data_IF_036844513081
#
_entry.id   IF_036844513081
#
_cell.length_a   1.000
_cell.length_b   1.000
_cell.length_c   1.000
_cell.angle_alpha   90.00
_cell.angle_beta   90.00
_cell.angle_gamma   90.00
#
_symmetry.space_group_name_H-M   'P 1'
#
loop_
_entity.id
_entity.type
_entity.pdbx_description
1 polymer ?
#
# COMPACT_ATOMS: atom_id res chain seq x y z
N UNK A 1 -7.30 8.81 1.66
CA UNK A 1 -7.67 7.97 0.66
C UNK A 1 -7.84 8.32 -0.83
N UNK A 2 -8.57 7.81 -1.58
CA UNK A 2 -8.38 8.19 -2.73
C UNK A 2 -10.10 8.63 -2.88
N UNK A 3 -10.34 9.27 -3.79
CA UNK A 3 -12.03 9.50 -4.02
C UNK A 3 -12.31 8.08 -4.93
N UNK A 4 -13.62 7.61 -4.06
CA UNK A 4 -14.54 6.08 -4.80
C UNK A 4 -13.06 4.88 -4.26
N UNK A 5 -12.42 5.19 -3.22
CA UNK A 5 -11.95 3.64 -2.78
C UNK A 5 -12.40 3.06 -1.88
N UNK A 6 -12.46 1.81 -2.00
CA UNK A 6 -12.79 1.22 -1.02
C UNK A 6 -13.03 1.23 0.43
N UNK A 7 -13.42 1.35 1.31
CA UNK A 7 -13.30 1.51 2.12
C UNK A 7 -13.09 2.84 2.44
N UNK A 8 -13.13 3.95 2.06
CA UNK A 8 -13.23 5.32 2.45
C UNK A 8 -13.48 5.61 3.53
N UNK A 9 -12.93 6.58 4.33
CA UNK A 9 -13.18 7.23 5.38
C UNK A 9 -13.70 5.98 6.77
N UNK A 10 -13.46 4.59 6.29
CA UNK A 10 -13.73 3.51 7.02
C UNK A 10 -12.87 3.76 8.71
N UNK A 11 -12.29 4.13 8.88
CA UNK A 11 -11.68 4.79 10.31
C UNK A 11 -11.92 5.98 10.67
N UNK A 12 -12.80 6.75 9.64
CA UNK A 12 -13.01 8.02 10.78
C UNK A 12 -14.32 8.19 11.14
N UNK A 13 -14.77 8.35 12.15
CA UNK A 13 -15.86 8.44 13.30
C UNK A 13 -16.02 9.69 13.90
N UNK A 14 -17.45 10.14 13.67
CA UNK A 14 -17.99 11.33 14.12
C UNK A 14 -17.62 12.44 13.51
N UNK A 15 -17.87 13.31 13.85
CA UNK A 15 -17.47 15.09 13.11
C UNK A 15 -16.22 15.54 12.90
N UNK A 16 -15.78 15.73 11.81
CA UNK A 16 -14.64 16.25 11.58
C UNK A 16 -14.12 17.93 11.23
N UNK A 17 -13.46 18.14 12.21
CA UNK A 17 -13.42 19.08 12.48
C UNK A 17 -11.48 19.85 11.71
N UNK A 18 -11.52 20.96 10.65
CA UNK A 18 -10.33 21.96 10.25
C UNK A 18 -9.56 22.02 11.38
N UNK A 19 -8.11 21.57 11.76
CA UNK A 19 -7.71 21.44 12.47
C UNK A 19 -5.77 21.93 12.04
N UNK A 20 -4.99 22.65 12.14
CA UNK A 20 -3.45 22.38 12.11
C UNK A 20 -2.92 21.43 12.91
N UNK A 21 -2.24 20.49 12.92
CA UNK A 21 -1.39 20.20 13.73
C UNK A 21 0.12 19.70 12.89
N UNK A 22 0.78 19.48 13.86
CA UNK A 22 2.40 19.28 13.58
C UNK A 22 2.66 18.15 12.63
N UNK A 23 1.65 17.40 12.52
CA UNK A 23 1.97 15.58 11.80
C UNK A 23 1.22 16.30 10.66
N UNK A 24 0.19 17.16 10.06
CA UNK A 24 -0.52 17.29 9.40
C UNK A 24 0.36 17.99 8.01
N UNK A 25 1.34 19.27 9.09
CA UNK A 25 2.36 19.80 8.54
C UNK A 25 3.53 18.73 7.80
N UNK A 26 3.75 17.78 8.75
CA UNK A 26 4.76 16.83 8.39
C UNK A 26 4.53 15.80 7.06
N UNK A 27 2.92 15.80 7.09
CA UNK A 27 2.49 14.86 6.11
C UNK A 27 2.57 15.69 4.51
N UNK A 28 1.87 16.75 4.91
CA UNK A 28 2.10 17.32 3.77
C UNK A 28 3.79 17.52 2.88
N UNK A 29 4.60 17.70 3.80
CA UNK A 29 5.62 17.65 3.56
C UNK A 29 6.47 16.77 2.88
N UNK A 30 5.83 15.41 3.50
CA UNK A 30 6.13 13.73 3.03
C UNK A 30 5.70 13.36 1.77
N UNK A 31 4.46 14.15 1.66
CA UNK A 31 3.81 14.10 0.58
C UNK A 31 4.23 14.62 -0.91
N UNK A 32 4.81 16.30 -0.60
CA UNK A 32 5.54 17.07 -1.31
C UNK A 32 6.41 16.40 -2.12
N UNK A 33 7.37 16.16 -0.95
CA UNK A 33 8.91 15.50 -1.80
C UNK A 33 8.34 14.46 -2.24
N UNK A 34 7.14 13.16 -1.69
CA UNK A 34 7.12 12.17 -2.79
C UNK A 34 6.37 12.10 -4.54
N UNK A 35 5.63 13.54 -3.91
CA UNK A 35 5.17 13.50 -5.65
C UNK A 35 5.83 14.43 -6.59
N UNK A 36 7.10 14.85 -5.76
CA UNK A 36 8.19 15.47 -6.63
C UNK A 36 9.35 14.17 -7.45
N UNK A 37 8.33 13.08 -7.07
CA UNK A 37 9.42 11.78 -7.39
C UNK A 37 10.53 11.49 -7.11
N UNK A 38 10.61 11.79 -5.26
CA UNK A 38 11.63 11.93 -4.40
C UNK A 38 10.86 10.92 -3.60
N UNK A 39 12.21 10.28 -3.00
CA UNK A 39 11.91 8.96 -1.37
C UNK A 39 12.22 9.98 -0.30
N UNK A 40 10.70 10.66 0.36
CA UNK A 40 11.02 11.10 1.51
C UNK A 40 11.66 10.28 2.50
N UNK A 41 12.94 10.74 3.04
CA UNK A 41 13.30 10.26 4.60
C UNK A 41 13.32 10.39 5.66
N UNK A 42 11.84 10.01 5.82
CA UNK A 42 11.32 10.09 7.24
C UNK A 42 9.86 9.57 6.99
N UNK A 43 9.19 9.24 8.08
CA UNK A 43 7.98 9.40 7.67
C UNK A 43 7.01 9.69 9.05
N UNK A 44 6.35 10.43 8.61
CA UNK A 44 5.04 10.68 9.76
C UNK A 44 4.28 9.94 10.91
N UNK A 45 4.59 10.72 12.24
CA UNK A 45 3.86 9.20 13.36
C UNK A 45 2.27 8.76 12.57
N UNK A 46 2.28 7.67 12.88
CA UNK A 46 1.33 6.92 12.11
C UNK A 46 0.26 6.06 13.15
N UNK A 47 -0.80 5.85 13.07
CA UNK A 47 -1.72 5.67 13.82
C UNK A 47 -2.95 4.79 13.21
N UNK A 48 -2.07 3.32 12.94
CA UNK A 48 -2.71 2.38 12.47
C UNK A 48 -4.07 1.97 12.88
N UNK A 49 -5.40 1.65 13.16
CA UNK A 49 -6.54 0.94 13.66
C UNK A 49 -6.77 -0.02 12.69
N UNK A 50 -6.38 -1.24 13.83
CA UNK A 50 -6.97 -2.65 12.82
C UNK A 50 -6.59 -3.74 13.66
N UNK A 51 -7.18 -4.92 13.28
CA UNK A 51 -6.60 -5.99 13.64
C UNK A 51 -5.01 -6.67 13.52
N UNK A 52 -4.89 -7.34 14.55
CA UNK A 52 -3.00 -7.81 14.71
C UNK A 52 -2.65 -7.90 13.22
N UNK A 53 -3.67 -8.91 12.54
CA UNK A 53 -3.13 -9.40 11.63
C UNK A 53 -3.32 -8.63 10.27
N UNK A 54 -4.28 -7.39 10.33
CA UNK A 54 -3.49 -6.46 9.53
C UNK A 54 -2.76 -5.58 9.73
N UNK A 55 -2.23 -5.00 11.10
CA UNK A 55 -0.97 -4.21 11.48
C UNK A 55 0.11 -5.18 11.50
N UNK A 56 0.11 -6.11 11.59
CA UNK A 56 1.72 -6.96 10.95
C UNK A 56 1.68 -7.32 9.52
N UNK A 57 0.44 -6.89 8.78
CA UNK A 57 0.93 -6.80 7.41
C UNK A 57 0.73 -5.97 6.52
N UNK A 58 0.57 -4.38 7.64
CA UNK A 58 1.15 -2.76 7.01
C UNK A 58 2.43 -2.87 7.94
N UNK A 59 2.96 -3.34 8.45
CA UNK A 59 4.44 -3.06 9.41
C UNK A 59 5.27 -3.52 7.98
N UNK A 60 4.73 -5.25 7.14
CA UNK A 60 5.41 -5.53 6.38
C UNK A 60 5.49 -4.61 5.33
N UNK A 61 4.38 -3.76 4.62
CA UNK A 61 4.24 -3.09 3.51
C UNK A 61 5.11 -1.80 3.79
N UNK A 62 5.27 -1.67 4.93
CA UNK A 62 6.27 -0.39 5.42
C UNK A 62 7.72 -0.70 4.75
N UNK A 63 8.09 -2.12 5.04
CA UNK A 63 9.54 -2.60 4.51
C UNK A 63 10.08 -2.30 3.13
N UNK A 64 8.80 -2.14 2.37
CA UNK A 64 8.99 -2.68 1.30
C UNK A 64 9.81 -0.92 0.39
N UNK A 65 11.04 -1.28 -0.31
CA UNK A 65 12.01 0.04 -0.63
C UNK A 65 11.13 0.90 -1.59
N UNK A 66 11.50 1.91 -1.73
CA UNK A 66 10.96 3.26 -2.96
C UNK A 66 10.97 2.16 -4.78
N UNK A 67 10.49 2.28 -4.98
CA UNK A 67 10.61 1.99 -6.61
C UNK A 67 10.49 0.33 -6.24
N UNK A 68 10.17 -0.67 -5.31
CA UNK A 68 10.33 -1.55 -5.30
C UNK A 68 9.08 -2.34 -5.21
N UNK A 69 8.86 -3.54 -5.62
CA UNK A 69 7.32 -4.42 -5.41
C UNK A 69 7.83 -5.92 -4.61
N UNK A 70 6.62 -6.29 -3.85
CA UNK A 70 6.75 -7.56 -3.06
C UNK A 70 5.17 -8.24 -3.64
N UNK A 71 5.05 -9.33 -4.14
CA UNK A 71 3.90 -10.18 -3.86
C UNK A 71 3.09 -10.67 -2.93
N UNK A 72 1.75 -11.00 -2.84
CA UNK A 72 1.18 -11.22 -2.08
C UNK A 72 1.29 -12.66 -1.27
N UNK A 73 1.93 -13.04 -2.57
CA UNK A 73 2.83 -14.64 -1.68
C UNK A 73 3.89 -14.48 -1.06
N UNK A 74 4.94 -13.59 -1.58
CA UNK A 74 5.98 -13.21 -0.79
C UNK A 74 5.50 -12.69 1.19
N UNK A 75 5.25 -11.67 0.68
CA UNK A 75 3.86 -10.97 2.33
C UNK A 75 3.42 -12.07 3.40
N UNK A 76 2.72 -13.47 2.59
CA UNK A 76 2.30 -14.69 2.96
C UNK A 76 3.46 -15.42 3.52
N UNK A 77 4.63 -15.47 2.78
CA UNK A 77 5.44 -16.60 3.46
C UNK A 77 6.42 -15.53 4.78
N UNK A 78 6.43 -14.41 4.89
CA UNK A 78 6.67 -13.57 5.79
C UNK A 78 6.32 -14.17 7.00
N UNK A 79 4.69 -13.95 6.54
CA UNK A 79 3.63 -13.84 7.87
C UNK A 79 3.94 -15.33 8.10
N UNK A 80 4.02 -16.40 7.74
CA UNK A 80 3.64 -17.67 8.22
C UNK A 80 4.82 -18.28 8.68
N UNK A 81 5.96 -17.72 8.57
CA UNK A 81 7.35 -17.84 9.51
C UNK A 81 7.63 -16.94 10.59
N UNK A 82 6.83 -15.59 10.54
CA UNK A 82 6.60 -14.66 11.83
C UNK A 82 5.62 -15.33 12.63
N UNK A 83 4.45 -16.02 12.52
CA UNK A 83 3.74 -16.65 13.26
C UNK A 83 4.05 -18.26 13.34
N UNK A 84 4.80 -18.85 12.90
CA UNK A 84 5.60 -20.38 13.24
C UNK A 84 4.37 -21.20 12.74
N UNK A 85 3.72 -21.06 11.59
CA UNK A 85 2.45 -21.60 10.99
C UNK A 85 3.41 -21.97 9.15
N UNK A 86 2.93 -23.35 9.12
CA UNK A 86 3.54 -23.87 7.76
C UNK A 86 3.21 -23.01 6.51
N UNK A 87 2.13 -22.56 6.53
CA UNK A 87 1.51 -21.62 5.36
C UNK A 87 0.54 -20.45 5.99
N UNK A 88 0.24 -19.08 5.03
CA UNK A 88 -0.38 -18.17 4.85
C UNK A 88 -1.07 -18.17 3.91
N UNK A 89 -2.36 -17.75 3.77
CA UNK A 89 -3.01 -17.67 2.57
C UNK A 89 -2.77 -15.75 2.21
N UNK A 90 -2.63 -15.53 0.47
CA UNK A 90 -2.31 -14.74 -0.12
C UNK A 90 -3.92 -14.12 -0.30
N UNK A 91 -4.70 -14.67 0.12
CA UNK A 91 -6.01 -13.99 -0.03
C UNK A 91 -6.57 -13.14 0.96
N UNK A 92 -6.04 -13.92 2.20
CA UNK A 92 -6.30 -13.44 3.42
C UNK A 92 -5.09 -12.08 3.77
N UNK A 93 -4.01 -11.93 2.95
CA UNK A 93 -3.20 -10.79 2.93
C UNK A 93 -3.79 -10.02 2.28
N UNK A 94 -4.05 -10.25 1.11
CA UNK A 94 -4.95 -9.16 -0.01
C UNK A 94 -5.91 -8.09 0.64
N UNK A 95 -6.88 -8.92 1.47
CA UNK A 95 -7.90 -8.42 2.52
C UNK A 95 -7.24 -7.65 3.39
N UNK A 96 -6.34 -7.75 3.72
CA UNK A 96 -5.42 -7.31 5.08
C UNK A 96 -4.75 -5.56 4.32
N UNK A 97 -4.16 -6.19 3.09
CA UNK A 97 -3.61 -4.92 2.13
C UNK A 97 -5.11 -4.20 1.55
N UNK A 98 -5.75 -4.47 1.52
CA UNK A 98 -7.25 -3.59 0.61
C UNK A 98 -7.76 -2.87 1.82
N UNK A 99 -7.22 -2.90 3.19
CA UNK A 99 -8.33 -2.26 4.18
C UNK A 99 -6.90 -1.78 4.91
N UNK A 100 -5.80 -1.10 4.07
CA UNK A 100 -5.10 -0.09 4.16
C UNK A 100 -5.59 1.64 4.51
N UNK A 101 -5.35 2.23 5.92
CA UNK A 101 -6.36 2.98 5.92
C UNK A 101 -5.29 4.29 5.79
N UNK A 102 -3.62 4.36 5.64
CA UNK A 102 -3.34 5.60 5.05
C UNK A 102 -2.53 5.53 3.47
N UNK A 103 -3.56 5.69 2.58
CA UNK A 103 -2.72 5.24 0.97
C UNK A 103 -1.55 6.09 1.32
N UNK A 104 -0.28 5.60 0.25
CA UNK A 104 0.77 5.92 -0.58
C UNK A 104 1.58 5.85 0.91
N UNK A 105 1.97 6.28 2.05
CA UNK A 105 2.63 6.36 2.98
C UNK A 105 2.69 5.04 3.80
N UNK A 106 1.49 4.53 3.96
CA UNK A 106 1.51 2.91 3.71
C UNK A 106 1.63 2.10 2.35
N UNK A 107 2.63 1.78 1.54
CA UNK A 107 2.54 1.78 0.62
C UNK A 107 2.09 0.39 -0.28
N UNK A 108 0.67 0.10 -0.33
CA UNK A 108 -0.17 -0.63 -0.47
C UNK A 108 -0.16 -0.92 -2.16
N UNK A 109 0.01 0.09 -2.55
CA UNK A 109 0.78 0.42 -4.26
C UNK A 109 1.67 -0.61 -4.57
N UNK A 110 2.68 -0.87 -3.49
CA UNK A 110 3.78 -1.62 -4.13
C UNK A 110 3.45 -3.45 -4.17
N UNK A 111 2.44 -3.49 -3.63
CA UNK A 111 2.35 -5.18 -3.87
C UNK A 111 1.23 -5.27 -4.87
N UNK A 112 2.06 -6.64 -5.39
CA UNK A 112 1.42 -7.37 -6.72
C UNK A 112 1.25 -8.41 -6.99
N UNK A 113 0.15 -9.14 -7.70
CA UNK A 113 0.15 -10.36 -7.47
C UNK A 113 1.06 -11.01 -8.23
N UNK A 114 1.32 -12.79 -8.34
CA UNK A 114 1.92 -13.37 -8.34
C UNK A 114 2.65 -12.98 -10.20
N UNK A 115 4.08 -12.97 -10.00
CA UNK A 115 4.51 -13.08 -11.54
C UNK A 115 4.46 -10.99 -11.81
N UNK A 116 4.41 -10.35 -10.93
CA UNK A 116 4.17 -8.88 -11.12
C UNK A 116 2.64 -8.51 -11.54
N UNK A 117 1.44 -8.96 -11.53
CA UNK A 117 0.54 -8.61 -12.06
C UNK A 117 -0.17 -7.38 -11.29
N UNK A 118 -0.79 -6.44 -11.97
CA UNK A 118 -1.04 -5.01 -11.28
C UNK A 118 -2.50 -5.43 -11.25
N UNK A 119 -2.87 -6.24 -9.65
CA UNK A 119 -4.41 -6.40 -9.84
C UNK A 119 -4.49 -6.14 -8.26
N UNK A 120 -5.67 -5.64 -7.56
CA UNK A 120 -6.12 -5.75 -6.64
C UNK A 120 -5.93 -4.35 -5.89
N UNK A 121 -5.50 -2.73 -6.34
CA UNK A 121 -5.62 -1.62 -5.64
C UNK A 121 -7.03 -1.27 -5.56
N UNK A 122 -7.45 -0.56 -4.30
CA UNK A 122 -8.82 0.15 -3.69
C UNK A 122 -8.72 0.89 -4.02
N UNK A 123 -7.77 2.00 -4.51
CA UNK A 123 -7.78 2.93 -5.02
C UNK A 123 -8.09 3.27 -6.77
N UNK A 124 -7.66 1.89 -7.40
CA UNK A 124 -7.80 1.67 -8.80
C UNK A 124 -6.92 1.63 -9.39
N UNK A 125 -6.41 0.96 -10.55
CA UNK A 125 -5.48 0.02 -11.33
C UNK A 125 -4.75 1.46 -11.71
N UNK A 126 -4.40 2.45 -12.53
CA UNK A 126 -4.77 3.61 -12.71
C UNK A 126 -3.74 4.80 -11.67
N UNK A 127 -4.67 4.86 -10.44
CA UNK A 127 -3.85 5.40 -9.52
C UNK A 127 -2.50 4.54 -9.31
N UNK A 128 -2.39 3.36 -9.34
CA UNK A 128 -1.72 2.27 -8.65
C UNK A 128 -0.12 2.39 -9.71
N UNK A 129 -0.70 2.25 -10.91
CA UNK A 129 0.49 2.50 -12.31
C UNK A 129 1.09 3.86 -11.78
N UNK A 130 0.31 5.07 -11.74
CA UNK A 130 0.90 6.42 -11.39
C UNK A 130 1.43 6.23 -10.23
N UNK A 131 1.31 5.61 -9.66
CA UNK A 131 1.97 5.63 -8.06
C UNK A 131 3.73 4.88 -8.00
N UNK A 132 3.43 3.62 -8.38
CA UNK A 132 4.80 3.28 -9.43
C UNK A 132 5.75 3.77 -10.26
N UNK A 133 5.06 4.98 -11.08
CA UNK A 133 5.83 5.50 -12.13
C UNK A 133 6.61 6.59 -11.47
N UNK A 134 5.84 7.32 -10.75
CA UNK A 134 6.16 8.27 -9.67
C UNK A 134 7.51 7.56 -9.18
N UNK A 135 7.73 6.52 -8.27
CA UNK A 135 8.52 5.78 -7.49
C UNK A 135 9.79 5.03 -8.98
N UNK A 136 9.39 5.06 -10.06
CA UNK A 136 10.42 5.13 -11.41
C UNK A 136 10.67 3.60 -10.97
N UNK A 137 9.78 2.68 -10.73
CA UNK A 137 9.75 1.49 -10.75
C UNK A 137 9.02 0.89 -12.09
N UNK A 138 9.92 -0.05 -12.96
CA UNK A 138 9.52 -0.75 -13.95
C UNK A 138 8.57 -1.28 -14.56
N UNK A 139 7.54 -0.46 -14.51
CA UNK A 139 5.83 -0.93 -14.42
C UNK A 139 5.91 -1.32 -16.13
N UNK A 140 6.73 -1.49 -17.12
CA UNK A 140 6.58 -2.02 -18.38
C UNK A 140 6.76 -3.16 -18.40
N UNK A 141 7.78 -3.78 -17.92
CA UNK A 141 8.30 -4.87 -16.92
C UNK A 141 7.15 -6.09 -16.60
N UNK A 142 6.65 -4.79 -15.52
CA UNK A 142 5.78 -5.72 -14.50
C UNK A 142 4.56 -5.67 -15.66
N UNK A 143 3.78 -5.26 -16.57
CA UNK A 143 3.07 -5.51 -17.92
C UNK A 143 3.09 -6.32 -18.55
N UNK A 144 4.10 -6.40 -19.16
CA UNK A 144 4.36 -7.36 -20.28
C UNK A 144 4.53 -8.60 -19.92
N UNK A 145 5.08 -9.04 -18.56
CA UNK A 145 5.10 -10.48 -18.06
C UNK A 145 3.61 -10.90 -18.48
N UNK A 146 2.55 -10.31 -18.18
CA UNK A 146 1.11 -10.48 -18.18
C UNK A 146 0.37 -9.88 -19.20
N UNK A 147 0.43 -10.00 -20.37
CA UNK A 147 -0.69 -9.24 -21.76
C UNK A 147 -2.34 -9.51 -20.96
N UNK A 148 -2.77 -8.63 -20.57
CA UNK A 148 -4.40 -9.22 -20.24
C UNK A 148 -4.57 -10.06 -20.85
N UNK A 149 -5.41 -11.06 -20.74
CA UNK A 149 -6.45 -11.81 -21.49
C UNK A 149 -7.40 -11.31 -21.92
N UNK A 150 -7.75 -10.62 -22.69
CA UNK A 150 -8.71 -10.29 -23.35
C UNK A 150 -9.70 -11.05 -24.04
N UNK A 151 -10.89 -11.08 -22.64
CA UNK A 151 -12.36 -11.71 -22.96
C UNK A 151 -12.78 -10.83 -23.24
#
# INVERSE_FOLDING_TARGET
WFDGQKYFASTVKGETEDKTLPVFEQTKKWLDIYFSGNEPDFTPKLSLNGSEFRKAVWDILLTIPYGSVMTYGEIAKIMAKQRGVAKMSAQAVGGAVGHNPVSIIVPCHRVVGTNGNLTGYAGGIDKKISLLKIEKTDVKKLIQKFPKRIN
#
